data_IF_902905772700
#
_entry.id   IF_902905772700
#
_cell.length_a   1.000
_cell.length_b   1.000
_cell.length_c   1.000
_cell.angle_alpha   90.00
_cell.angle_beta   90.00
_cell.angle_gamma   90.00
#
_symmetry.space_group_name_H-M   'P 1'
#
loop_
_entity.id
_entity.type
_entity.pdbx_description
1 polymer ?
#
# COMPACT_ATOMS: atom_id res chain seq x y z
N UNK A 1 -36.72 8.37 -22.24
CA UNK A 1 -36.01 9.28 -21.96
C UNK A 1 -34.64 9.13 -21.65
N UNK A 2 -34.30 7.78 -21.34
CA UNK A 2 -32.62 7.60 -21.04
C UNK A 2 -31.89 7.67 -22.70
N UNK A 3 -32.33 7.34 -23.69
CA UNK A 3 -31.55 7.32 -25.22
C UNK A 3 -31.12 8.49 -25.48
N UNK A 4 -31.38 9.66 -25.03
CA UNK A 4 -31.18 10.82 -25.64
C UNK A 4 -30.28 11.80 -24.96
N UNK A 5 -29.53 10.88 -23.32
CA UNK A 5 -28.60 11.38 -22.80
C UNK A 5 -27.29 10.90 -22.80
N UNK A 6 -27.58 9.08 -23.54
CA UNK A 6 -26.48 8.71 -24.43
C UNK A 6 -25.94 9.03 -25.80
N UNK A 7 -27.04 9.75 -26.39
CA UNK A 7 -26.89 11.13 -27.62
C UNK A 7 -26.28 12.13 -27.45
N UNK A 8 -26.74 12.74 -26.14
CA UNK A 8 -25.99 14.13 -25.27
C UNK A 8 -24.59 13.90 -24.72
N UNK A 9 -23.86 12.55 -24.69
CA UNK A 9 -22.79 12.13 -23.97
C UNK A 9 -21.74 11.77 -25.55
N UNK A 10 -21.99 11.23 -26.73
CA UNK A 10 -21.75 11.14 -27.53
C UNK A 10 -20.74 12.19 -28.62
N UNK A 11 -21.34 13.33 -28.15
CA UNK A 11 -19.86 14.36 -28.72
C UNK A 11 -19.27 14.71 -27.67
N UNK A 12 -19.48 14.54 -26.03
CA UNK A 12 -18.11 15.17 -25.42
C UNK A 12 -17.60 13.92 -24.97
N UNK A 13 -17.53 12.88 -25.52
CA UNK A 13 -16.85 11.77 -25.46
C UNK A 13 -16.25 11.40 -27.13
N UNK A 14 -16.34 11.99 -28.20
CA UNK A 14 -15.99 11.79 -29.45
C UNK A 14 -14.74 13.03 -29.35
N UNK A 15 -15.64 14.16 -28.30
CA UNK A 15 -14.53 15.51 -28.65
C UNK A 15 -13.47 14.89 -27.04
N UNK A 16 -13.96 14.35 -25.92
CA UNK A 16 -12.57 13.12 -25.61
C UNK A 16 -11.58 12.86 -26.20
N UNK A 17 -12.14 11.44 -26.98
CA UNK A 17 -11.42 11.25 -27.83
C UNK A 17 -10.66 11.69 -28.71
N UNK A 18 -11.08 12.63 -29.28
CA UNK A 18 -10.40 13.43 -30.35
C UNK A 18 -9.71 14.34 -29.80
N UNK A 19 -9.60 15.02 -28.13
CA UNK A 19 -8.73 15.54 -27.63
C UNK A 19 -7.47 14.86 -27.02
N UNK A 20 -7.53 13.67 -27.03
CA UNK A 20 -6.95 12.60 -26.63
C UNK A 20 -6.00 12.09 -27.71
N UNK A 21 -6.16 12.39 -29.09
CA UNK A 21 -6.00 11.59 -30.39
C UNK A 21 -5.11 12.96 -31.26
N UNK A 22 -5.65 14.06 -30.29
CA UNK A 22 -4.97 15.63 -30.86
C UNK A 22 -4.20 15.97 -30.09
N UNK A 23 -3.56 15.65 -28.85
CA UNK A 23 -2.56 16.22 -28.61
C UNK A 23 -1.27 15.76 -29.24
N UNK A 24 -0.71 17.24 -29.17
CA UNK A 24 0.24 17.11 -30.13
C UNK A 24 1.73 16.07 -29.72
N UNK A 25 1.83 15.33 -30.32
CA UNK A 25 2.57 14.18 -30.51
C UNK A 25 4.06 14.67 -29.82
N UNK A 26 4.28 15.80 -29.45
CA UNK A 26 5.15 16.39 -28.58
C UNK A 26 4.84 16.35 -27.01
N UNK A 27 4.16 15.76 -26.77
CA UNK A 27 3.09 16.14 -25.06
C UNK A 27 4.23 14.74 -24.23
N UNK A 28 4.49 13.73 -25.04
CA UNK A 28 5.09 12.74 -23.81
C UNK A 28 6.92 13.39 -23.76
N UNK A 29 7.15 13.98 -24.81
CA UNK A 29 8.55 14.66 -24.48
C UNK A 29 8.20 15.43 -23.74
N UNK A 30 7.38 16.24 -23.26
CA UNK A 30 7.67 16.93 -22.41
C UNK A 30 6.78 17.01 -20.93
N UNK A 31 5.77 15.58 -20.85
CA UNK A 31 5.19 15.17 -19.38
C UNK A 31 6.08 14.50 -19.02
N UNK A 32 6.93 13.92 -19.73
CA UNK A 32 7.97 12.64 -19.36
C UNK A 32 9.44 13.36 -17.95
N UNK A 33 9.76 14.60 -18.61
CA UNK A 33 11.19 15.13 -18.57
C UNK A 33 10.14 15.97 -16.57
N UNK A 34 8.99 16.30 -16.39
CA UNK A 34 8.04 16.65 -15.78
C UNK A 34 7.95 15.77 -14.25
N UNK A 35 7.32 14.97 -15.13
CA UNK A 35 7.12 13.21 -14.38
C UNK A 35 8.78 13.12 -13.38
N UNK A 36 9.78 12.96 -14.18
CA UNK A 36 10.88 12.38 -13.89
C UNK A 36 11.09 13.56 -12.32
N UNK A 37 11.40 14.84 -12.43
CA UNK A 37 11.55 15.61 -12.07
C UNK A 37 10.94 15.66 -10.44
N UNK A 38 9.24 15.40 -10.81
CA UNK A 38 8.16 15.15 -9.93
C UNK A 38 8.83 13.63 -8.69
N UNK A 39 9.08 12.90 -9.77
CA UNK A 39 9.64 11.39 -9.30
C UNK A 39 11.01 11.48 -8.07
N UNK A 40 11.75 12.27 -8.60
CA UNK A 40 13.25 12.32 -8.11
C UNK A 40 12.91 13.18 -6.90
N UNK A 41 12.06 13.90 -6.73
CA UNK A 41 11.80 15.06 -5.59
C UNK A 41 11.28 14.41 -4.57
N UNK A 42 9.85 13.57 -4.60
CA UNK A 42 9.22 13.17 -4.23
C UNK A 42 9.06 11.23 -4.33
N UNK A 43 9.71 10.75 -4.33
CA UNK A 43 10.47 9.09 -4.43
C UNK A 43 9.39 8.56 -3.71
N UNK A 44 9.91 8.61 -2.20
CA UNK A 44 9.27 7.90 -0.81
C UNK A 44 7.60 8.10 -1.05
N UNK A 45 7.29 9.46 -1.65
CA UNK A 45 5.17 9.64 -1.59
C UNK A 45 5.09 8.59 -2.53
N UNK A 46 5.87 8.81 -3.81
CA UNK A 46 5.20 7.71 -5.04
C UNK A 46 5.18 6.90 -4.79
N UNK A 47 6.37 6.14 -3.86
CA UNK A 47 6.26 4.79 -3.57
C UNK A 47 5.39 3.95 -3.19
N UNK A 48 5.26 4.80 -1.72
CA UNK A 48 4.13 4.70 -1.06
C UNK A 48 2.59 4.42 -1.71
N UNK A 49 2.52 5.76 -2.43
CA UNK A 49 0.95 5.65 -2.79
C UNK A 49 0.57 4.71 -4.15
N UNK A 50 2.05 4.37 -4.85
CA UNK A 50 1.74 3.42 -6.12
C UNK A 50 2.01 2.21 -4.91
N UNK A 51 2.67 1.69 -4.11
CA UNK A 51 2.47 0.47 -3.08
C UNK A 51 1.56 0.21 -2.60
N UNK A 52 0.22 1.58 -2.15
CA UNK A 52 -0.81 1.21 -1.29
C UNK A 52 -2.30 0.87 -2.53
N UNK A 53 -1.97 1.80 -4.04
CA UNK A 53 -2.47 1.23 -5.17
C UNK A 53 -2.76 0.06 -5.37
N UNK A 54 -1.43 -0.49 -5.57
CA UNK A 54 -1.15 -2.08 -6.28
C UNK A 54 -1.77 -2.85 -4.60
N UNK A 55 -0.88 -2.67 -3.47
CA UNK A 55 -1.36 -3.75 -2.46
C UNK A 55 -2.58 -3.70 -2.08
N UNK A 56 -3.42 -2.47 -1.96
CA UNK A 56 -4.53 -2.58 -1.20
C UNK A 56 -4.16 -2.19 -0.54
N UNK A 57 -5.49 -2.01 0.85
CA UNK A 57 -5.32 -1.94 2.49
C UNK A 57 -4.29 -2.84 2.96
N UNK A 58 -3.54 -4.01 2.38
CA UNK A 58 -2.99 -5.02 3.07
C UNK A 58 -1.65 -4.11 3.58
N UNK A 59 -1.45 -2.91 2.43
CA UNK A 59 0.44 -2.08 2.25
C UNK A 59 0.17 -1.17 4.38
N UNK A 60 -0.88 -1.67 4.92
CA UNK A 60 -1.33 -0.55 6.55
C UNK A 60 -1.26 -2.01 7.23
N UNK A 61 -1.27 -3.68 6.61
CA UNK A 61 -1.20 -4.48 7.98
C UNK A 61 0.23 -4.61 8.17
N UNK A 62 1.11 -4.67 7.57
CA UNK A 62 2.56 -4.41 7.58
C UNK A 62 3.06 -3.14 8.59
N UNK A 63 3.05 -2.26 8.31
CA UNK A 63 3.74 -1.33 9.44
C UNK A 63 2.70 -1.78 11.00
N UNK A 64 1.08 -2.35 10.91
CA UNK A 64 0.82 -2.34 12.06
C UNK A 64 1.35 -3.97 12.79
N UNK A 65 2.06 -4.70 11.93
CA UNK A 65 2.03 -5.94 12.86
C UNK A 65 3.39 -5.53 12.97
N UNK A 66 4.46 -4.80 12.20
CA UNK A 66 5.79 -4.03 12.97
C UNK A 66 5.46 -3.52 13.87
N UNK A 67 5.03 -2.14 14.42
CA UNK A 67 4.69 -1.62 15.52
C UNK A 67 3.82 -2.52 17.01
N UNK A 68 3.00 -3.55 16.27
CA UNK A 68 2.72 -3.94 17.45
C UNK A 68 3.91 -4.92 18.12
N UNK A 69 4.16 -5.70 17.48
CA UNK A 69 5.52 -6.84 17.30
C UNK A 69 6.82 -6.28 18.30
N UNK A 70 7.35 -4.50 18.27
CA UNK A 70 7.99 -3.68 18.59
C UNK A 70 7.64 -3.07 20.00
N UNK A 71 6.65 -3.18 20.27
CA UNK A 71 5.60 -2.47 21.33
C UNK A 71 5.51 -3.78 22.30
N UNK A 72 5.34 -4.82 22.04
CA UNK A 72 5.36 -5.89 22.72
C UNK A 72 6.52 -6.49 23.12
N UNK A 73 8.09 -6.43 22.82
CA UNK A 73 9.07 -6.29 22.31
C UNK A 73 9.56 -5.45 23.54
N UNK A 74 8.98 -4.14 23.55
CA UNK A 74 9.67 -3.03 24.39
C UNK A 74 9.31 -3.23 25.73
N UNK A 75 7.72 -3.75 25.54
CA UNK A 75 6.82 -4.27 27.25
C UNK A 75 8.04 -4.90 27.96
N UNK A 76 8.04 -6.25 26.91
CA UNK A 76 8.71 -7.56 27.31
C UNK A 76 10.14 -7.23 28.04
N UNK A 77 10.64 -6.58 27.32
CA UNK A 77 12.27 -5.51 28.05
C UNK A 77 12.16 -4.86 29.03
N UNK A 78 11.00 -4.13 29.02
CA UNK A 78 11.00 -3.42 30.40
C UNK A 78 10.64 -4.50 31.60
N UNK A 79 9.63 -4.88 31.29
CA UNK A 79 9.15 -6.25 32.43
C UNK A 79 10.15 -7.10 33.08
N UNK A 80 11.35 -7.28 32.01
CA UNK A 80 12.78 -7.68 32.33
C UNK A 80 13.92 -7.11 33.32
N UNK A 81 13.42 -5.93 32.33
CA UNK A 81 14.51 -5.19 33.48
C UNK A 81 14.13 -4.87 34.72
N UNK A 82 12.56 -5.00 35.10
CA UNK A 82 12.35 -4.84 36.23
C UNK A 82 11.79 -5.94 37.74
N UNK A 83 11.32 -6.93 36.72
CA UNK A 83 11.60 -8.25 37.37
C UNK A 83 12.29 -9.54 38.01
N UNK A 84 13.49 -8.88 36.76
CA UNK A 84 14.81 -9.67 36.97
C UNK A 84 14.41 -11.02 35.68
N UNK A 85 15.83 -11.37 35.94
CA UNK A 85 16.37 -12.24 34.11
C UNK A 85 15.25 -13.41 34.23
N UNK A 86 14.25 -13.15 33.14
CA UNK A 86 13.95 -14.61 32.67
C UNK A 86 14.80 -15.13 31.75
N UNK A 87 15.65 -15.89 32.19
CA UNK A 87 17.01 -16.61 31.41
C UNK A 87 16.10 -17.00 30.06
N UNK A 88 16.29 -16.50 29.00
CA UNK A 88 15.74 -16.90 27.56
C UNK A 88 17.04 -17.16 26.83
N UNK A 89 17.15 -18.47 27.00
CA UNK A 89 18.63 -18.97 26.24
C UNK A 89 18.65 -19.40 24.41
N UNK A 90 17.42 -19.09 24.28
CA UNK A 90 17.25 -18.98 22.67
C UNK A 90 16.43 -18.44 22.47
N UNK A 91 16.24 -18.04 20.92
CA UNK A 91 15.58 -16.95 19.84
C UNK A 91 14.17 -18.01 19.99
N UNK A 92 14.30 -18.92 19.86
CA UNK A 92 13.25 -19.32 19.45
C UNK A 92 12.12 -19.48 20.84
N UNK A 93 12.38 -19.83 21.97
CA UNK A 93 12.00 -19.74 23.85
C UNK A 93 11.20 -18.37 24.09
N UNK A 94 12.84 -17.23 23.45
CA UNK A 94 11.72 -15.50 23.18
C UNK A 94 10.71 -15.73 22.19
N UNK A 95 10.69 -16.03 21.19
CA UNK A 95 9.42 -15.73 20.25
C UNK A 95 8.24 -16.67 20.71
N UNK A 96 8.58 -18.07 21.37
CA UNK A 96 6.99 -18.73 22.22
C UNK A 96 6.92 -17.89 23.03
N UNK A 97 7.41 -17.11 23.85
CA UNK A 97 7.38 -16.36 25.15
C UNK A 97 6.48 -15.37 24.61
N UNK A 98 6.62 -14.57 23.75
CA UNK A 98 6.30 -13.23 23.15
C UNK A 98 4.93 -13.53 22.99
N UNK A 99 4.58 -14.53 22.29
CA UNK A 99 3.58 -14.85 21.53
C UNK A 99 2.17 -15.42 22.28
N UNK A 100 3.27 -16.10 23.50
CA UNK A 100 1.89 -16.46 25.00
C UNK A 100 1.92 -15.24 25.93
N UNK A 101 2.79 -14.43 25.60
CA UNK A 101 2.52 -12.88 26.62
C UNK A 101 1.16 -12.09 25.61
N UNK A 102 0.92 -12.17 24.10
CA UNK A 102 0.20 -11.74 23.76
C UNK A 102 -1.27 -12.17 23.62
N UNK A 103 -1.13 -13.36 23.93
CA UNK A 103 -2.90 -13.92 24.11
C UNK A 103 -3.17 -13.92 25.59
N UNK A 104 -2.19 -13.37 26.91
CA UNK A 104 -2.41 -13.07 27.67
C UNK A 104 -2.34 -11.64 27.91
N UNK A 105 -2.31 -10.63 26.65
CA UNK A 105 -2.26 -9.55 26.60
C UNK A 105 -3.68 -8.91 26.86
N UNK A 106 -3.86 -7.77 27.61
CA UNK A 106 -5.52 -7.38 27.18
C UNK A 106 -6.11 -7.20 26.29
N UNK A 107 -7.08 -6.99 25.52
CA UNK A 107 -7.86 -7.11 23.90
C UNK A 107 -7.29 -5.83 23.69
N UNK A 108 -6.95 -4.49 24.42
CA UNK A 108 -6.65 -3.26 23.45
C UNK A 108 -5.36 -3.59 22.73
N UNK A 109 -4.25 -4.65 23.82
CA UNK A 109 -2.70 -4.69 22.62
C UNK A 109 -3.60 -5.73 21.74
N UNK A 110 -4.66 -6.52 21.50
CA UNK A 110 -4.80 -7.26 20.67
C UNK A 110 -5.48 -6.79 19.34
N UNK A 111 -4.44 -6.32 18.55
CA UNK A 111 -4.87 -5.93 17.52
C UNK A 111 -5.97 -6.43 16.34
N UNK A 112 -6.38 -8.10 17.05
CA UNK A 112 -7.38 -9.35 16.07
C UNK A 112 -8.56 -8.25 15.39
N UNK A 113 -8.76 -7.36 16.23
CA UNK A 113 -10.68 -6.55 15.28
C UNK A 113 -9.59 -5.95 14.30
N UNK A 114 -8.39 -5.21 14.53
CA UNK A 114 -7.37 -4.31 13.31
C UNK A 114 -7.49 -5.16 12.10
N UNK A 115 -6.79 -6.21 12.21
CA UNK A 115 -6.57 -7.16 10.94
C UNK A 115 -7.50 -7.66 11.11
N UNK A 116 -8.64 -8.34 11.21
CA UNK A 116 -9.75 -8.57 10.66
C UNK A 116 -10.72 -7.88 9.83
N UNK A 117 -10.74 -6.61 10.76
CA UNK A 117 -11.19 -5.04 9.77
C UNK A 117 -10.56 -5.23 8.24
N UNK A 118 -9.17 -5.09 8.49
CA UNK A 118 -8.29 -4.80 7.26
C UNK A 118 -8.04 -5.73 5.68
N UNK A 119 -8.55 -7.45 6.70
CA UNK A 119 -8.72 -8.54 5.84
C UNK A 119 -9.83 -8.56 5.24
N UNK A 120 -11.19 -7.74 5.82
CA UNK A 120 -12.33 -7.78 5.21
C UNK A 120 -11.96 -6.72 3.88
N UNK A 121 -11.59 -5.52 4.33
CA UNK A 121 -11.40 -4.18 3.46
C UNK A 121 -10.79 -4.76 2.29
N UNK A 122 -9.81 -5.51 2.54
CA UNK A 122 -8.60 -6.38 1.73
C UNK A 122 -9.27 -7.25 0.74
N UNK A 123 -10.27 -8.15 1.19
CA UNK A 123 -11.18 -9.05 0.36
C UNK A 123 -12.01 -8.44 -0.62
N UNK A 124 -12.52 -6.81 0.17
CA UNK A 124 -13.17 -5.77 -0.65
C UNK A 124 -12.92 -4.81 -1.80
N UNK A 125 -11.77 -4.59 -1.63
CA UNK A 125 -10.92 -3.95 -2.58
C UNK A 125 -10.27 -5.14 -3.59
N UNK A 126 -9.77 -6.21 -3.90
CA UNK A 126 -9.38 -7.10 -4.58
C UNK A 126 -11.13 -7.81 -5.21
N UNK A 127 -11.86 -7.93 -4.58
CA UNK A 127 -13.77 -7.98 -5.19
C UNK A 127 -13.77 -7.38 -6.31
N UNK A 128 -13.32 -5.90 -5.78
CA UNK A 128 -13.74 -4.54 -6.43
C UNK A 128 -12.86 -4.04 -7.82
N UNK A 129 -11.62 -4.32 -7.68
CA UNK A 129 -10.65 -4.41 -8.94
C UNK A 129 -10.52 -5.51 -9.85
N UNK A 130 -10.63 -6.51 -8.90
CA UNK A 130 -11.30 -8.11 -10.03
C UNK A 130 -12.84 -7.55 -11.03
N UNK A 131 -13.93 -7.15 -10.57
CA UNK A 131 -14.60 -6.63 -11.45
C UNK A 131 -14.84 -6.02 -12.14
N UNK A 132 -13.82 -4.82 -11.99
CA UNK A 132 -13.71 -3.94 -12.90
C UNK A 132 -12.30 -3.62 -13.77
N UNK A 133 -12.36 -4.38 -14.82
CA UNK A 133 -10.82 -4.32 -15.77
C UNK A 133 -10.14 -3.08 -15.72
N UNK A 134 -11.12 -1.67 -15.54
CA UNK A 134 -10.55 -0.49 -15.67
C UNK A 134 -9.36 -0.21 -14.24
N UNK A 135 -10.10 -0.58 -13.11
CA UNK A 135 -9.04 -0.69 -11.91
C UNK A 135 -8.07 -1.78 -11.95
N UNK A 136 -8.22 -2.45 -12.53
CA UNK A 136 -6.83 -4.03 -12.49
C UNK A 136 -6.00 -3.10 -13.67
N UNK A 137 -6.15 -2.90 -14.46
CA UNK A 137 -5.34 -1.79 -15.19
C UNK A 137 -4.38 -1.32 -14.49
N UNK A 138 -5.13 0.34 -13.77
CA UNK A 138 -4.73 0.88 -12.90
C UNK A 138 -3.68 0.18 -11.91
N UNK A 139 -4.24 -0.75 -11.16
CA UNK A 139 -3.12 -1.59 -9.98
C UNK A 139 -1.99 -2.55 -10.97
N UNK A 140 -2.03 -2.81 -11.94
CA UNK A 140 -0.74 -2.69 -12.79
C UNK A 140 -0.09 -1.96 -12.70
N UNK A 141 -0.90 -1.04 -13.36
CA UNK A 141 0.24 0.76 -13.57
C UNK A 141 1.02 0.90 -12.44
N UNK A 142 0.26 0.84 -11.40
CA UNK A 142 1.05 1.07 -10.23
C UNK A 142 2.25 0.03 -9.62
N UNK A 143 2.23 -1.04 -9.67
CA UNK A 143 3.03 -1.83 -9.63
C UNK A 143 4.48 -1.72 -10.38
N UNK A 144 4.21 -1.37 -11.53
CA UNK A 144 5.48 -1.28 -12.70
C UNK A 144 5.75 0.28 -12.65
N UNK A 145 5.10 1.17 -12.10
CA UNK A 145 5.60 2.98 -11.26
C UNK A 145 5.75 2.19 -9.90
N UNK A 146 5.44 1.59 -9.08
CA UNK A 146 6.25 1.21 -7.94
C UNK A 146 7.89 0.59 -7.95
N UNK A 147 7.57 -0.72 -9.05
CA UNK A 147 9.17 -1.31 -9.16
C UNK A 147 10.03 -0.13 -9.90
N UNK A 148 9.75 0.88 -10.96
CA UNK A 148 10.25 1.45 -11.58
C UNK A 148 11.08 2.55 -10.39
N UNK A 149 10.34 3.04 -9.73
CA UNK A 149 10.81 3.64 -8.59
C UNK A 149 11.83 3.31 -7.43
N UNK A 150 11.67 1.87 -7.28
CA UNK A 150 12.50 1.25 -6.41
C UNK A 150 13.60 0.96 -6.65
N UNK A 151 13.34 0.61 -7.88
CA UNK A 151 14.69 0.22 -8.79
C UNK A 151 15.81 1.11 -9.04
N UNK A 152 15.33 2.51 -9.40
CA UNK A 152 15.64 3.62 -9.56
C UNK A 152 16.46 4.45 -8.18
N UNK A 153 15.82 3.99 -6.81
CA UNK A 153 15.69 4.10 -5.56
C UNK A 153 17.23 4.10 -5.48
N UNK A 154 16.66 2.15 -5.13
CA UNK A 154 18.15 1.29 -4.46
C UNK A 154 19.32 0.85 -4.97
N UNK A 155 19.18 0.51 -6.93
CA UNK A 155 20.25 0.81 -7.38
C UNK A 155 21.20 1.16 -8.35
N UNK A 156 19.98 2.21 -8.68
CA UNK A 156 20.94 3.42 -9.82
C UNK A 156 21.24 4.63 -9.08
N UNK A 157 20.41 5.21 -8.04
CA UNK A 157 20.30 6.24 -7.80
C UNK A 157 19.08 7.44 -8.59
N UNK A 158 19.16 8.62 -8.05
CA UNK A 158 18.00 9.34 -9.02
C UNK A 158 19.14 10.42 -9.75
#
# INVERSE_FOLDING_TARGET
MGAIWLFSSLPGIARFTLDVLTIPSDWPSRVYPIVQAYLKTHSYIALCISSVIFLGPISFVFPLVVLQDTCVHLLLNAIHIFHGYIPVWSLARYYYSSNNALECAPDSLRLEGIFAWLESMAAGYNSWTTKHRSLLVIRVLAAVLALYIAVRMFYFGW
#
